data_IF_539006672566
#
_entry.id   IF_539006672566
#
_cell.length_a   1.000
_cell.length_b   1.000
_cell.length_c   1.000
_cell.angle_alpha   90.00
_cell.angle_beta   90.00
_cell.angle_gamma   90.00
#
_symmetry.space_group_name_H-M   'P 1'
#
loop_
_entity.id
_entity.type
_entity.pdbx_description
1 polymer ?
#
# COMPACT_ATOMS: atom_id res chain seq x y z
N UNK A 1 13.37 -57.36 -9.39
CA UNK A 1 13.38 -55.86 -10.22
C UNK A 1 13.70 -54.97 -8.99
N UNK A 2 14.77 -54.29 -8.71
CA UNK A 2 15.04 -53.22 -7.52
C UNK A 2 14.80 -52.04 -8.18
N UNK A 3 13.98 -51.34 -7.77
CA UNK A 3 13.84 -50.11 -8.02
C UNK A 3 14.80 -49.16 -6.86
N UNK A 4 16.07 -48.72 -7.72
CA UNK A 4 16.96 -47.60 -6.77
C UNK A 4 15.95 -46.33 -6.39
N UNK A 5 15.75 -46.17 -4.96
CA UNK A 5 15.69 -45.05 -4.51
C UNK A 5 16.34 -43.76 -5.09
N UNK A 6 15.92 -42.76 -6.26
CA UNK A 6 17.11 -41.88 -6.67
C UNK A 6 16.85 -40.73 -5.71
N UNK A 7 15.53 -40.29 -4.82
CA UNK A 7 15.20 -39.33 -4.68
C UNK A 7 15.96 -38.78 -3.03
N UNK A 8 17.16 -39.74 -2.79
CA UNK A 8 17.56 -39.39 -1.88
C UNK A 8 19.37 -39.72 -2.06
N UNK A 9 19.71 -39.69 -3.00
CA UNK A 9 20.96 -39.58 -3.11
C UNK A 9 21.72 -38.26 -2.62
N UNK A 10 22.89 -38.70 -2.32
CA UNK A 10 24.01 -37.77 -1.90
C UNK A 10 23.74 -36.16 -2.89
N UNK A 11 23.83 -36.60 -4.57
CA UNK A 11 23.79 -35.56 -5.13
C UNK A 11 22.66 -34.41 -5.25
N UNK A 12 21.50 -34.96 -5.11
CA UNK A 12 20.09 -34.25 -4.68
C UNK A 12 19.98 -33.66 -3.02
N UNK A 13 20.66 -34.04 -2.53
CA UNK A 13 20.73 -32.88 -1.16
C UNK A 13 21.92 -32.24 -1.34
N UNK A 14 22.81 -32.35 -2.00
CA UNK A 14 23.90 -31.02 -2.62
C UNK A 14 23.21 -30.47 -2.90
N UNK A 15 22.56 -30.14 -4.58
CA UNK A 15 21.96 -29.67 -4.96
C UNK A 15 20.75 -28.72 -4.12
N UNK A 16 19.94 -29.31 -3.46
CA UNK A 16 18.98 -28.71 -2.56
C UNK A 16 19.69 -27.55 -1.52
N UNK A 17 21.42 -27.83 -0.85
CA UNK A 17 21.68 -27.33 -0.21
C UNK A 17 22.09 -26.23 -0.75
N UNK A 18 22.89 -26.33 -2.01
CA UNK A 18 23.06 -24.72 -2.94
C UNK A 18 21.78 -24.70 -3.29
N UNK A 19 21.13 -25.04 -3.38
CA UNK A 19 19.93 -23.57 -3.89
C UNK A 19 18.85 -23.08 -2.76
N UNK A 20 19.36 -23.36 -1.45
CA UNK A 20 19.12 -22.52 -0.37
C UNK A 20 19.67 -21.44 -0.12
N UNK A 21 21.58 -22.02 -0.36
CA UNK A 21 22.29 -21.02 0.19
C UNK A 21 22.51 -20.35 -1.13
N UNK A 22 22.18 -20.20 -2.31
CA UNK A 22 21.79 -18.93 -3.28
C UNK A 22 20.97 -18.27 -3.24
N UNK A 23 19.77 -18.96 -2.30
CA UNK A 23 18.54 -18.30 -2.37
C UNK A 23 18.80 -17.22 -1.10
N UNK A 24 19.60 -18.11 0.25
CA UNK A 24 19.73 -17.18 0.91
C UNK A 24 20.74 -16.10 0.77
N UNK A 25 21.74 -15.89 0.09
CA UNK A 25 22.80 -14.87 -0.55
C UNK A 25 22.15 -13.61 -1.02
N UNK A 26 21.24 -14.10 -2.07
CA UNK A 26 20.30 -12.99 -2.94
C UNK A 26 19.69 -12.72 -1.92
N UNK A 27 18.84 -12.99 -1.21
CA UNK A 27 18.04 -12.51 -0.24
C UNK A 27 18.83 -11.89 0.22
N UNK A 28 19.64 -11.52 1.46
CA UNK A 28 20.79 -10.71 2.17
C UNK A 28 21.19 -9.55 1.28
N UNK A 29 21.16 -9.95 0.29
CA UNK A 29 21.97 -8.61 -1.31
C UNK A 29 21.07 -7.60 -1.52
N UNK A 30 19.49 -7.85 -1.30
CA UNK A 30 19.05 -7.28 -1.59
C UNK A 30 18.39 -6.05 -0.60
N UNK A 31 18.17 -6.80 0.73
CA UNK A 31 18.12 -6.15 1.65
C UNK A 31 19.08 -5.19 2.57
N UNK A 32 20.66 -5.12 1.57
CA UNK A 32 21.64 -4.23 1.61
C UNK A 32 20.83 -2.81 0.57
N UNK A 33 20.45 -3.02 0.10
CA UNK A 33 19.89 -1.76 -0.62
C UNK A 33 18.51 -1.15 -0.43
N UNK A 34 17.62 -2.10 -0.14
CA UNK A 34 16.12 -1.80 0.18
C UNK A 34 15.62 -2.90 1.20
N UNK A 35 15.33 -1.97 2.85
CA UNK A 35 14.76 -2.43 3.22
C UNK A 35 13.50 -2.04 3.67
N UNK A 36 12.96 -1.63 3.10
CA UNK A 36 11.31 -1.10 2.79
C UNK A 36 10.54 -2.47 2.16
N UNK A 37 11.11 -2.29 0.84
CA UNK A 37 10.90 -3.64 0.08
C UNK A 37 10.50 -5.18 0.65
N UNK A 38 9.39 -5.13 0.49
CA UNK A 38 8.81 -6.65 0.37
C UNK A 38 8.75 -7.26 -0.71
N UNK A 39 9.61 -8.43 -1.29
CA UNK A 39 9.49 -9.09 -2.32
C UNK A 39 8.33 -9.59 -2.58
N UNK A 40 7.98 -9.77 -3.73
CA UNK A 40 6.63 -10.60 -3.72
C UNK A 40 6.94 -12.03 -4.25
N UNK A 41 7.22 -12.96 -3.03
CA UNK A 41 7.31 -14.08 -2.97
C UNK A 41 6.11 -15.08 -3.92
N UNK A 42 6.36 -15.93 -5.35
CA UNK A 42 5.56 -16.53 -5.96
C UNK A 42 5.21 -17.56 -5.65
N UNK A 43 5.31 -18.39 -4.71
CA UNK A 43 5.48 -19.17 -3.97
C UNK A 43 3.92 -19.84 -2.37
N UNK A 44 3.64 -18.11 -2.60
CA UNK A 44 2.80 -17.83 -0.94
C UNK A 44 1.50 -17.99 -2.04
N UNK A 45 0.64 -18.65 -1.76
CA UNK A 45 -0.95 -18.78 -2.35
C UNK A 45 -1.54 -17.30 -2.89
N UNK A 46 -1.57 -16.29 -1.33
CA UNK A 46 -2.62 -15.21 -1.96
C UNK A 46 -1.83 -14.21 -2.97
N UNK A 47 -0.12 -14.00 -2.63
CA UNK A 47 0.32 -13.36 -3.55
C UNK A 47 -0.16 -13.86 -5.01
N UNK A 48 -0.04 -15.09 -5.53
CA UNK A 48 0.03 -15.60 -6.79
C UNK A 48 -1.48 -15.69 -6.96
N UNK A 49 -2.70 -16.01 -6.46
CA UNK A 49 -3.66 -15.03 -6.54
C UNK A 49 -3.96 -13.54 -6.63
N UNK A 50 -3.50 -12.57 -6.05
CA UNK A 50 -2.92 -11.25 -6.49
C UNK A 50 -2.50 -10.69 -7.82
N UNK A 51 -1.36 -11.42 -8.28
CA UNK A 51 -0.87 -11.54 -9.40
C UNK A 51 -1.94 -11.68 -10.78
N UNK A 52 -2.64 -12.55 -10.62
CA UNK A 52 -3.86 -14.02 -11.45
C UNK A 52 -4.66 -12.18 -11.12
N UNK A 53 -5.36 -11.85 -10.35
CA UNK A 53 -6.63 -11.27 -10.29
C UNK A 53 -6.26 -9.52 -11.02
N UNK A 54 -5.02 -9.50 -10.73
CA UNK A 54 -4.65 -8.33 -11.35
C UNK A 54 -4.65 -8.55 -12.74
N UNK A 55 -3.65 -9.32 -13.59
CA UNK A 55 -3.96 -9.52 -14.55
C UNK A 55 -5.20 -9.48 -15.46
N UNK A 56 -6.36 -9.86 -14.76
CA UNK A 56 -7.58 -10.20 -15.36
C UNK A 56 -8.40 -8.99 -15.14
N UNK A 57 -8.16 -7.71 -14.24
CA UNK A 57 -8.92 -6.57 -14.09
C UNK A 57 -7.74 -6.08 -15.39
N UNK A 58 -6.61 -6.50 -15.64
CA UNK A 58 -5.85 -5.63 -16.98
C UNK A 58 -7.14 -5.80 -17.97
N UNK A 59 -6.79 -7.11 -18.13
CA UNK A 59 -7.82 -7.38 -19.62
C UNK A 59 -9.20 -6.66 -19.46
N UNK A 60 -9.65 -7.04 -18.77
CA UNK A 60 -11.23 -6.77 -18.23
C UNK A 60 -11.24 -4.84 -18.13
N UNK A 61 -10.54 -4.23 -17.76
CA UNK A 61 -10.68 -2.94 -17.83
C UNK A 61 -10.33 -2.58 -19.13
N UNK A 62 -9.55 -3.01 -19.58
CA UNK A 62 -8.95 -2.69 -21.58
C UNK A 62 -10.30 -3.06 -22.68
N UNK A 63 -10.70 -4.55 -22.07
CA UNK A 63 -11.73 -5.17 -23.02
C UNK A 63 -12.82 -3.71 -22.77
N UNK A 64 -13.57 -3.47 -21.34
CA UNK A 64 -14.53 -2.44 -21.37
C UNK A 64 -14.16 -1.15 -21.91
N UNK A 65 -12.93 -0.35 -22.10
CA UNK A 65 -12.38 0.91 -21.88
C UNK A 65 -12.40 0.80 -23.85
N UNK A 66 -12.46 -0.59 -24.25
CA UNK A 66 -12.44 -0.69 -25.93
C UNK A 66 -13.70 -0.53 -26.39
N UNK A 67 -14.55 -1.01 -25.48
CA UNK A 67 -16.37 -0.91 -25.61
C UNK A 67 -16.49 0.05 -26.00
N UNK A 68 -16.06 0.97 -25.16
CA UNK A 68 -16.48 2.84 -25.19
C UNK A 68 -16.28 3.66 -26.06
N UNK A 69 -15.87 2.58 -27.50
CA UNK A 69 -14.44 3.15 -28.70
C UNK A 69 -13.98 4.50 -27.97
N UNK A 70 -13.06 4.22 -26.92
CA UNK A 70 -11.99 4.75 -26.76
C UNK A 70 -10.77 4.19 -27.55
N UNK A 71 -9.30 4.92 -27.93
CA UNK A 71 -8.57 4.34 -28.71
C UNK A 71 -7.65 2.73 -28.50
N UNK A 72 -7.40 2.36 -28.82
CA UNK A 72 -6.52 1.14 -28.49
C UNK A 72 -6.18 1.49 -27.69
N UNK A 73 -5.04 1.88 -27.59
CA UNK A 73 -3.58 2.31 -26.73
C UNK A 73 -3.97 3.29 -25.56
N UNK A 74 -5.26 3.97 -25.83
CA UNK A 74 -6.16 4.38 -24.15
C UNK A 74 -6.15 3.75 -23.32
N UNK A 75 -7.35 2.69 -23.88
CA UNK A 75 -7.88 1.64 -23.42
C UNK A 75 -6.78 0.37 -22.91
N UNK A 76 -5.79 0.37 -23.21
CA UNK A 76 -4.53 -0.42 -22.82
C UNK A 76 -3.86 0.01 -21.78
N UNK A 77 -3.49 1.27 -21.26
CA UNK A 77 -3.17 2.16 -20.79
C UNK A 77 -4.29 2.29 -19.39
N UNK A 78 -5.29 2.10 -19.49
CA UNK A 78 -6.84 2.13 -18.61
C UNK A 78 -6.18 1.05 -17.40
N UNK A 79 -6.31 -0.48 -18.85
CA UNK A 79 -6.05 -1.75 -18.24
C UNK A 79 -5.11 -1.78 -17.30
N UNK A 80 -4.22 -1.42 -17.90
CA UNK A 80 -2.57 -1.49 -16.76
C UNK A 80 -2.32 -0.32 -15.86
N UNK A 81 -3.15 0.72 -15.59
CA UNK A 81 -3.28 1.52 -14.43
C UNK A 81 -4.53 0.83 -13.40
N UNK A 82 -5.65 0.33 -13.88
CA UNK A 82 -6.37 -0.63 -13.17
C UNK A 82 -5.47 -1.73 -12.71
N UNK A 83 -5.35 -1.88 -13.58
CA UNK A 83 -4.60 -3.51 -13.02
C UNK A 83 -3.86 -3.46 -11.65
N UNK A 84 -2.55 -3.03 -12.30
CA UNK A 84 -1.69 -2.30 -11.17
C UNK A 84 -2.48 -1.35 -9.15
N UNK A 85 -3.19 -0.30 -9.90
CA UNK A 85 -4.23 0.12 -9.03
C UNK A 85 -4.79 -0.86 -7.94
N UNK A 86 -5.32 -1.96 -8.42
CA UNK A 86 -5.97 -2.65 -7.85
C UNK A 86 -4.65 -3.78 -6.46
N UNK A 87 -3.92 -4.10 -7.72
CA UNK A 87 -2.15 -4.94 -6.90
C UNK A 87 -1.87 -3.77 -5.37
N UNK A 88 -2.09 -2.28 -5.83
CA UNK A 88 -1.85 -1.62 -4.17
C UNK A 88 -2.61 -1.28 -3.50
N UNK A 89 -4.24 -1.51 -3.61
CA UNK A 89 -5.09 -1.34 -2.76
C UNK A 89 -4.86 -2.94 -1.96
N UNK A 90 -4.83 -4.22 -2.74
CA UNK A 90 -4.16 -5.09 -2.15
C UNK A 90 -2.93 -4.47 -1.01
N UNK A 91 -2.06 -4.37 -1.60
CA UNK A 91 -0.93 -4.08 -0.77
C UNK A 91 -0.77 -3.23 0.34
N UNK A 92 -1.57 -1.90 0.33
CA UNK A 92 -2.12 -1.08 1.25
C UNK A 92 -2.33 -1.91 2.35
N UNK A 93 -3.96 -2.37 1.85
CA UNK A 93 -4.58 -3.29 2.57
C UNK A 93 -3.78 -4.41 3.83
N UNK A 94 -2.80 -4.78 3.42
CA UNK A 94 -2.17 -6.15 3.87
C UNK A 94 -1.31 -4.72 5.40
N UNK A 95 -0.88 -3.45 5.21
CA UNK A 95 0.30 -2.59 5.92
C UNK A 95 -1.14 -1.96 7.04
N UNK A 96 -2.21 -2.03 6.30
CA UNK A 96 -3.36 -1.68 7.22
C UNK A 96 -3.85 -2.17 8.13
N UNK A 97 -4.16 -3.70 8.15
CA UNK A 97 -4.67 -5.08 8.63
C UNK A 97 -3.57 -6.00 8.65
N UNK A 98 -2.90 -5.91 9.04
CA UNK A 98 -1.29 -7.07 8.68
C UNK A 98 -1.68 -8.57 9.33
N UNK A 99 -2.59 -8.51 10.31
CA UNK A 99 -2.81 -10.22 11.10
C UNK A 99 -4.19 -10.04 10.26
N UNK A 100 -4.59 -10.06 9.32
CA UNK A 100 -5.60 -10.66 8.62
C UNK A 100 -5.68 -10.81 7.28
N UNK A 101 -4.68 -11.33 6.86
CA UNK A 101 -4.13 -11.37 5.24
C UNK A 101 -5.41 -11.34 4.12
N UNK A 102 -6.56 -12.22 4.37
CA UNK A 102 -7.62 -12.38 3.58
C UNK A 102 -8.62 -11.13 3.95
N UNK A 103 -8.76 -10.34 4.95
CA UNK A 103 -8.88 -8.86 4.86
C UNK A 103 -8.75 -8.35 3.43
N UNK A 104 -7.65 -8.29 3.35
CA UNK A 104 -7.30 -7.46 1.65
C UNK A 104 -8.23 -7.83 0.76
N UNK A 105 -8.69 -8.65 0.44
CA UNK A 105 -9.11 -9.43 -0.85
C UNK A 105 -10.86 -8.51 -0.41
N UNK A 106 -11.35 -7.86 0.35
CA UNK A 106 -12.51 -7.35 -0.05
C UNK A 106 -12.37 -5.94 -0.08
N UNK A 107 -11.35 -5.13 0.36
CA UNK A 107 -11.13 -3.83 -0.81
C UNK A 107 -10.31 -4.07 -2.08
N UNK A 108 -10.02 -5.34 -2.42
CA UNK A 108 -9.99 -5.78 -3.98
C UNK A 108 -10.86 -5.65 -4.81
N UNK A 109 -12.16 -6.73 -4.02
CA UNK A 109 -13.72 -6.80 -4.47
C UNK A 109 -13.95 -5.39 -5.13
N UNK A 110 -14.22 -4.68 -3.88
CA UNK A 110 -14.92 -3.09 -3.74
C UNK A 110 -14.34 -2.32 -4.93
N UNK A 111 -12.95 -2.38 -5.15
CA UNK A 111 -12.22 -1.73 -6.03
C UNK A 111 -12.36 -1.86 -7.39
N UNK A 112 -12.75 -3.07 -7.92
CA UNK A 112 -13.66 -3.39 -9.23
C UNK A 112 -14.46 -2.29 -10.01
N UNK A 113 -15.20 -2.20 -9.37
CA UNK A 113 -16.34 -0.91 -9.55
C UNK A 113 -15.27 0.52 -10.17
N UNK A 114 -14.81 0.91 -9.28
CA UNK A 114 -13.75 2.40 -9.69
C UNK A 114 -12.77 2.22 -10.63
N UNK A 115 -12.40 0.88 -10.75
CA UNK A 115 -10.66 0.84 -11.48
C UNK A 115 -11.48 0.55 -12.71
N UNK A 116 -12.95 -0.29 -12.93
CA UNK A 116 -13.14 -0.01 -13.89
C UNK A 116 -14.09 1.34 -14.90
N UNK A 117 -14.98 1.98 -13.44
CA UNK A 117 -15.72 2.61 -14.31
C UNK A 117 -14.66 4.32 -14.83
N UNK A 118 -13.46 4.88 -13.89
CA UNK A 118 -13.05 6.11 -13.47
C UNK A 118 -11.92 5.90 -14.54
N UNK A 119 -11.23 5.10 -15.17
CA UNK A 119 -10.17 5.03 -16.67
C UNK A 119 -8.80 5.19 -16.07
N UNK A 120 -8.60 6.32 -16.04
CA UNK A 120 -6.91 6.99 -15.42
C UNK A 120 -7.29 6.57 -13.91
N UNK A 121 -6.15 5.52 -13.44
CA UNK A 121 -5.83 5.71 -12.22
C UNK A 121 -4.58 5.90 -11.48
N UNK A 122 -4.33 7.29 -10.57
CA UNK A 122 -3.89 7.45 -9.65
C UNK A 122 -2.13 6.65 -9.12
N UNK A 123 -1.55 5.13 -10.03
CA UNK A 123 -0.80 4.60 -9.41
C UNK A 123 0.46 5.11 -8.83
N UNK A 124 0.76 6.09 -9.13
CA UNK A 124 2.11 7.07 -8.16
C UNK A 124 1.95 6.70 -6.81
N UNK A 125 0.42 8.13 -6.64
CA UNK A 125 -0.03 8.11 -5.64
C UNK A 125 -0.54 6.96 -4.43
N UNK A 126 -0.62 5.73 -5.36
CA UNK A 126 -1.22 4.54 -4.33
C UNK A 126 0.47 3.89 -4.03
N UNK A 127 1.28 4.15 -4.83
CA UNK A 127 2.56 3.36 -4.62
C UNK A 127 3.38 4.22 -3.64
N UNK A 128 3.22 5.51 -3.71
CA UNK A 128 3.62 6.66 -2.88
C UNK A 128 2.92 6.52 -1.05
N UNK A 129 2.24 6.04 -1.35
CA UNK A 129 0.89 5.94 -0.06
C UNK A 129 1.48 4.41 0.35
N UNK A 130 1.59 3.68 -0.01
CA UNK A 130 2.24 2.11 0.31
C UNK A 130 3.26 2.11 1.14
N UNK A 131 4.50 3.20 0.67
CA UNK A 131 5.63 3.29 1.08
C UNK A 131 5.74 4.00 2.22
N UNK A 132 5.38 5.05 2.28
CA UNK A 132 5.01 5.94 3.62
C UNK A 132 4.49 5.02 4.66
N UNK A 133 2.97 4.29 4.27
CA UNK A 133 2.81 3.17 5.71
C UNK A 133 4.37 2.25 5.66
N UNK A 134 4.86 1.27 4.75
CA UNK A 134 5.40 0.48 5.38
C UNK A 134 6.38 1.66 5.83
N UNK A 135 7.20 2.63 6.12
CA UNK A 135 7.89 3.69 6.61
C UNK A 135 7.69 3.50 7.83
N UNK A 136 6.33 3.73 8.20
CA UNK A 136 5.46 4.23 9.44
C UNK A 136 5.51 2.67 10.48
N UNK A 137 4.58 1.87 9.86
CA UNK A 137 4.80 0.65 10.48
C UNK A 137 5.54 -0.52 10.52
N UNK A 138 6.94 0.06 9.74
CA UNK A 138 8.10 -0.87 9.04
C UNK A 138 7.67 -2.24 9.31
N UNK A 139 6.82 -2.91 8.72
CA UNK A 139 5.95 -4.28 8.51
C UNK A 139 6.91 -4.97 8.06
N UNK A 140 8.53 -4.55 7.60
CA UNK A 140 9.89 -5.99 7.61
C UNK A 140 10.23 -5.67 8.55
N UNK A 141 9.82 -5.25 9.98
CA UNK A 141 10.97 -4.85 11.11
C UNK A 141 12.16 -4.38 11.16
N UNK A 142 12.75 -3.65 9.80
CA UNK A 142 13.82 -3.20 9.95
C UNK A 142 13.65 -1.86 9.71
N UNK A 143 14.65 -0.83 10.51
CA UNK A 143 14.53 0.82 9.75
C UNK A 143 14.74 1.38 7.84
N UNK A 144 13.86 1.78 8.01
CA UNK A 144 14.14 2.23 6.51
C UNK A 144 15.66 2.70 6.39
N UNK A 145 16.08 2.03 4.80
CA UNK A 145 17.31 2.98 4.67
C UNK A 145 17.57 4.30 4.63
N UNK A 146 18.68 4.52 4.19
CA UNK A 146 18.96 5.91 4.11
C UNK A 146 18.58 6.02 2.23
N UNK A 147 18.74 4.78 1.47
CA UNK A 147 18.36 4.78 0.12
C UNK A 147 16.85 5.22 -0.02
N UNK A 148 16.29 4.32 0.72
CA UNK A 148 14.93 4.15 0.97
C UNK A 148 14.31 5.59 0.83
N UNK A 149 14.63 6.07 2.33
CA UNK A 149 14.06 7.15 2.45
C UNK A 149 14.68 8.56 1.72
N UNK A 150 15.66 8.75 0.57
CA UNK A 150 15.85 9.66 0.20
C UNK A 150 15.15 8.96 -1.34
N UNK A 151 14.96 7.98 -1.53
CA UNK A 151 14.02 7.52 -3.03
C UNK A 151 12.29 8.32 -2.29
N UNK A 152 11.84 7.53 -1.13
CA UNK A 152 10.51 8.24 -0.86
C UNK A 152 10.29 9.82 -0.63
N UNK A 153 11.59 10.41 0.21
CA UNK A 153 11.36 11.61 0.32
C UNK A 153 11.92 12.68 -1.23
N UNK A 154 12.55 12.36 -2.37
CA UNK A 154 12.28 12.73 -3.83
C UNK A 154 10.86 12.44 -4.18
N UNK A 155 10.92 11.46 -3.95
CA UNK A 155 9.07 11.02 -4.45
C UNK A 155 8.27 12.30 -3.91
N UNK A 156 8.27 12.52 -2.89
CA UNK A 156 6.85 13.33 -2.00
C UNK A 156 7.51 14.20 -2.74
N UNK A 157 8.54 14.71 -2.68
CA UNK A 157 8.88 16.37 -3.48
C UNK A 157 8.17 16.52 -4.55
N UNK A 158 8.77 15.32 -5.73
CA UNK A 158 8.06 15.26 -6.77
C UNK A 158 6.89 15.60 -6.88
N UNK A 159 5.70 15.21 -6.25
CA UNK A 159 4.23 14.75 -6.15
C UNK A 159 3.52 16.02 -5.31
N UNK A 160 4.39 16.58 -4.63
CA UNK A 160 4.21 17.82 -3.60
C UNK A 160 4.53 19.24 -5.11
N UNK A 161 5.06 19.00 -6.11
CA UNK A 161 5.35 20.16 -7.41
C UNK A 161 4.53 19.48 -8.40
N UNK A 162 4.52 18.23 -8.68
CA UNK A 162 3.76 18.01 -10.05
C UNK A 162 2.14 18.39 -9.47
N UNK A 163 1.80 17.35 -8.55
CA UNK A 163 0.31 17.42 -7.98
C UNK A 163 -0.12 18.46 -7.23
N UNK A 164 0.02 18.08 -5.93
CA UNK A 164 -0.93 18.50 -4.66
C UNK A 164 0.48 19.22 -3.61
N UNK A 165 0.52 20.36 -2.64
CA UNK A 165 1.25 20.93 -1.55
C UNK A 165 1.11 19.57 -0.59
N UNK A 166 -0.25 18.49 -0.82
CA UNK A 166 -0.63 17.84 0.24
C UNK A 166 0.32 16.72 0.83
N UNK A 167 0.69 16.20 -0.47
CA UNK A 167 1.63 14.94 -0.71
C UNK A 167 2.78 15.96 0.35
N UNK A 168 3.28 16.99 0.29
CA UNK A 168 4.51 17.18 1.26
C UNK A 168 4.10 17.31 2.51
N UNK A 169 2.56 17.86 3.06
CA UNK A 169 2.10 17.60 4.37
C UNK A 169 1.87 16.23 5.40
N UNK A 170 1.97 15.45 4.40
CA UNK A 170 1.34 13.85 4.74
C UNK A 170 2.42 13.37 4.75
N UNK A 171 3.42 13.52 3.43
CA UNK A 171 4.97 12.93 3.93
C UNK A 171 5.88 13.08 5.11
N UNK A 172 5.75 14.65 4.95
CA UNK A 172 6.53 15.44 6.33
C UNK A 172 5.92 14.79 7.81
N UNK A 173 4.49 14.29 7.79
CA UNK A 173 3.65 13.94 9.16
C UNK A 173 4.58 11.99 9.13
N UNK A 174 4.06 11.85 8.09
CA UNK A 174 4.53 10.07 8.06
C UNK A 174 6.36 10.05 9.02
N UNK A 175 6.88 11.13 8.28
CA UNK A 175 8.61 11.11 8.59
C UNK A 175 8.43 11.43 10.38
N UNK A 176 7.65 12.74 10.31
CA UNK A 176 7.38 13.04 11.89
C UNK A 176 7.28 11.92 13.45
N UNK A 177 5.82 10.77 12.24
CA UNK A 177 5.80 10.04 13.20
C UNK A 177 6.85 8.81 13.44
N UNK A 178 7.71 8.92 12.11
CA UNK A 178 8.68 7.33 12.21
C UNK A 178 9.63 8.24 13.32
N UNK A 179 10.04 9.18 13.27
CA UNK A 179 11.13 10.18 13.88
C UNK A 179 10.54 9.90 15.46
N UNK A 180 9.61 9.91 15.88
CA UNK A 180 9.36 10.09 17.42
C UNK A 180 8.80 8.87 17.88
N UNK A 181 8.32 7.76 17.17
CA UNK A 181 7.41 6.21 17.76
C UNK A 181 8.78 5.58 18.21
N UNK A 182 8.49 4.08 18.40
CA UNK A 182 9.57 3.52 19.51
C UNK A 182 10.89 2.91 18.60
N UNK A 183 12.25 3.08 18.74
CA UNK A 183 13.25 3.18 17.95
C UNK A 183 13.68 4.11 17.01
N UNK A 184 13.42 5.32 17.36
CA UNK A 184 13.17 6.59 16.23
C UNK A 184 14.47 6.53 15.10
N UNK A 185 14.20 6.54 13.98
CA UNK A 185 15.20 7.73 13.61
C UNK A 185 15.11 8.59 13.14
N UNK A 186 16.40 9.61 13.83
CA UNK A 186 16.82 10.93 13.92
C UNK A 186 16.95 11.67 12.31
N UNK A 187 17.02 10.76 11.24
CA UNK A 187 17.17 11.82 9.89
C UNK A 187 15.68 11.96 9.54
N UNK A 188 14.52 10.75 9.92
CA UNK A 188 13.41 11.23 9.33
C UNK A 188 13.08 13.03 10.28
N UNK A 189 13.39 12.92 11.02
CA UNK A 189 12.98 14.41 11.64
C UNK A 189 13.52 15.57 10.72
N UNK A 190 14.79 15.44 10.25
CA UNK A 190 15.45 16.27 9.15
C UNK A 190 14.47 16.51 7.67
N UNK A 191 14.33 15.28 7.34
CA UNK A 191 13.34 14.98 5.97
C UNK A 191 11.66 15.62 6.38
N UNK A 192 10.83 15.43 7.40
CA UNK A 192 10.01 16.36 8.02
C UNK A 192 9.84 17.73 7.62
N UNK A 193 10.67 18.31 8.15
CA UNK A 193 10.98 19.61 8.44
C UNK A 193 11.29 20.03 6.93
N UNK A 194 12.24 19.34 6.49
CA UNK A 194 12.36 19.75 4.44
C UNK A 194 10.93 19.71 3.74
N UNK A 195 10.31 18.51 4.38
CA UNK A 195 8.73 18.06 3.35
C UNK A 195 8.02 19.54 3.75
N UNK A 196 7.89 19.55 4.54
CA UNK A 196 7.16 21.01 5.51
C UNK A 196 7.34 21.94 4.67
N UNK A 197 8.52 22.33 4.46
CA UNK A 197 9.09 23.66 3.80
C UNK A 197 8.84 23.53 2.78
N UNK A 198 8.62 22.20 1.63
CA UNK A 198 8.48 22.28 -0.08
C UNK A 198 7.36 22.15 0.09
N UNK A 199 6.03 21.91 0.75
CA UNK A 199 4.87 21.64 0.95
C UNK A 199 4.07 23.38 1.04
N UNK A 200 4.71 24.47 1.92
CA UNK A 200 4.80 25.83 2.18
C UNK A 200 5.64 26.31 0.88
N UNK A 201 6.05 26.02 0.62
CA UNK A 201 6.84 26.62 -1.09
C UNK A 201 6.19 26.37 -2.17
N UNK A 202 5.34 25.22 -2.12
CA UNK A 202 4.33 24.85 -3.19
C UNK A 202 2.78 25.41 -3.35
N UNK A 203 2.66 25.74 -2.15
CA UNK A 203 1.32 26.86 -1.95
C UNK A 203 1.41 27.42 -2.28
N UNK A 204 2.95 28.68 -2.34
CA UNK A 204 3.09 29.53 -2.34
C UNK A 204 3.15 30.02 -3.46
N UNK A 205 3.33 29.09 -4.48
CA UNK A 205 3.29 28.81 -6.08
C UNK A 205 1.68 28.93 -6.83
N UNK A 206 1.09 28.36 -5.94
CA UNK A 206 0.08 27.34 -6.94
C UNK A 206 -1.34 28.18 -5.84
N UNK A 207 -2.05 28.86 -6.53
CA UNK A 207 -3.44 29.91 -5.46
C UNK A 207 -4.71 28.52 -5.54
N UNK A 208 -4.47 27.57 -5.74
CA UNK A 208 -5.45 26.50 -5.92
C UNK A 208 -5.61 26.17 -4.76
N UNK A 209 -6.12 26.93 -3.80
CA UNK A 209 -7.29 26.87 -2.09
C UNK A 209 -8.36 26.93 -2.32
N UNK A 210 -9.15 25.91 -3.34
CA UNK A 210 -10.83 25.85 -3.41
C UNK A 210 -10.72 24.42 -2.31
N UNK A 211 -11.56 24.25 -1.33
CA UNK A 211 -11.98 23.34 -0.26
C UNK A 211 -13.27 23.15 -1.39
N UNK A 212 -13.80 21.55 -2.04
CA UNK A 212 -14.53 21.00 -2.83
C UNK A 212 -15.83 21.71 -2.08
N UNK A 213 -16.85 21.96 -3.47
CA UNK A 213 -18.26 21.54 -2.95
C UNK A 213 -18.44 20.33 -2.79
N UNK A 214 -18.73 19.82 -1.55
CA UNK A 214 -18.80 18.82 -0.98
C UNK A 214 -20.47 17.88 -1.31
N UNK A 215 -20.51 17.08 -2.14
CA UNK A 215 -21.57 16.14 -3.14
C UNK A 215 -21.94 15.20 -1.50
N UNK A 216 -23.74 14.60 -1.54
CA UNK A 216 -23.92 14.48 -1.18
C UNK A 216 -23.04 12.76 -1.23
N UNK A 217 -22.72 12.49 -2.43
CA UNK A 217 -21.53 11.14 -2.65
C UNK A 217 -20.76 10.80 -1.71
N UNK A 218 -19.90 12.49 -1.91
CA UNK A 218 -18.64 12.56 -0.78
C UNK A 218 -19.06 12.62 0.62
N UNK A 219 -19.88 12.97 1.03
CA UNK A 219 -20.33 13.30 2.24
C UNK A 219 -20.89 11.48 2.96
N UNK A 220 -21.37 10.93 2.19
CA UNK A 220 -21.62 9.43 2.43
C UNK A 220 -20.55 8.67 2.34
N UNK A 221 -19.58 8.86 1.17
CA UNK A 221 -18.49 8.03 1.69
C UNK A 221 -17.56 8.49 2.51
N UNK A 222 -17.49 9.75 3.13
CA UNK A 222 -16.70 10.10 4.18
C UNK A 222 -17.41 9.63 5.41
N UNK A 223 -18.38 9.58 5.45
CA UNK A 223 -18.93 8.92 6.30
C UNK A 223 -19.02 7.10 6.99
N UNK A 224 -19.34 6.98 6.08
CA UNK A 224 -19.23 5.08 5.73
C UNK A 224 -17.62 5.10 5.98
N UNK A 225 -16.64 5.87 5.62
CA UNK A 225 -15.28 5.58 5.97
C UNK A 225 -14.88 5.46 7.50
N UNK A 226 -15.33 6.59 7.75
CA UNK A 226 -15.77 6.92 9.43
C UNK A 226 -16.17 5.91 10.32
N UNK A 227 -17.42 5.75 9.94
CA UNK A 227 -18.07 4.55 10.68
C UNK A 227 -17.77 3.14 10.21
N UNK A 228 -17.24 2.37 9.41
CA UNK A 228 -16.25 1.67 9.27
C UNK A 228 -14.94 1.14 9.54
N UNK A 229 -14.09 1.92 9.53
CA UNK A 229 -12.77 2.23 9.62
C UNK A 229 -11.92 2.74 11.46
N UNK A 230 -13.00 4.01 11.43
CA UNK A 230 -12.66 4.13 12.85
C UNK A 230 -12.64 2.78 14.36
N UNK A 231 -13.56 2.14 14.22
CA UNK A 231 -13.37 1.11 14.92
C UNK A 231 -11.63 0.14 14.86
N UNK A 232 -11.13 0.14 13.56
CA UNK A 232 -10.37 -0.80 13.71
C UNK A 232 -9.06 0.06 13.91
N UNK A 233 -8.88 1.25 13.96
CA UNK A 233 -7.94 2.32 14.69
C UNK A 233 -8.06 2.01 16.20
N UNK A 234 -9.41 1.77 17.21
CA UNK A 234 -9.62 2.11 18.64
C UNK A 234 -9.01 0.73 19.20
N UNK A 235 -9.28 -0.45 18.17
CA UNK A 235 -8.87 -1.40 18.65
C UNK A 235 -7.51 -1.57 19.02
N UNK A 236 -7.33 -2.43 20.29
CA UNK A 236 -6.55 -1.94 21.65
C UNK A 236 -5.42 -3.84 21.60
N UNK A 237 -6.19 -4.51 20.52
CA UNK A 237 -5.61 -6.03 20.70
C UNK A 237 -4.38 -6.22 20.30
N UNK A 238 -3.03 -6.98 21.04
CA UNK A 238 -1.87 -6.78 20.43
C UNK A 238 -1.86 -7.99 19.24
N UNK A 239 -1.24 -7.11 18.63
CA UNK A 239 -0.64 -7.97 16.78
C UNK A 239 0.11 -8.96 16.68
N UNK A 240 -0.51 -10.22 16.42
CA UNK A 240 0.16 -11.52 16.15
C UNK A 240 1.18 -11.41 14.86
N UNK A 241 0.66 -10.40 13.93
CA UNK A 241 1.53 -10.11 12.69
C UNK A 241 3.28 -9.90 13.29
N UNK A 242 4.11 -10.38 12.38
CA UNK A 242 5.78 -10.36 13.11
C UNK A 242 6.39 -9.77 11.84
N UNK A 243 7.50 -9.09 12.20
CA UNK A 243 8.14 -8.17 10.89
C UNK A 243 9.05 -9.36 10.47
N UNK A 244 8.91 -9.43 8.67
CA UNK A 244 9.37 -10.85 8.23
C UNK A 244 11.01 -10.81 8.17
N UNK A 245 11.42 -9.81 8.23
CA UNK A 245 13.43 -9.73 8.90
C UNK A 245 13.77 -10.15 10.19
N UNK A 246 12.89 -9.21 10.63
CA UNK A 246 13.15 -9.66 12.57
C UNK A 246 12.39 -11.16 13.72
N UNK A 247 11.53 -11.08 12.75
CA UNK A 247 10.77 -12.35 13.12
C UNK A 247 9.90 -12.20 14.56
N UNK A 248 10.18 -10.63 15.17
CA UNK A 248 9.38 -10.00 16.57
C UNK A 248 8.30 -9.58 15.99
N UNK A 249 7.27 -9.20 16.66
CA UNK A 249 5.84 -8.88 16.89
C UNK A 249 5.82 -7.41 16.33
N UNK A 250 5.21 -6.81 15.23
CA UNK A 250 5.08 -5.49 14.98
C UNK A 250 4.88 -4.91 16.21
N UNK A 251 4.55 -3.67 16.45
CA UNK A 251 4.81 -2.73 17.24
C UNK A 251 3.39 -2.14 17.13
N UNK A 252 2.43 -2.37 18.04
CA UNK A 252 1.42 -1.93 17.62
C UNK A 252 0.81 -0.07 17.46
N UNK A 253 1.62 0.31 18.62
CA UNK A 253 1.57 1.87 18.27
C UNK A 253 1.78 2.84 16.66
N UNK A 254 2.96 1.71 15.87
CA UNK A 254 3.48 2.48 14.90
C UNK A 254 1.95 2.11 13.92
N UNK A 255 1.47 0.53 13.72
CA UNK A 255 0.31 0.17 12.85
C UNK A 255 -0.99 1.61 13.56
N UNK A 256 -0.78 1.24 14.45
CA UNK A 256 -2.20 2.03 15.15
C UNK A 256 -2.24 4.19 13.95
N UNK A 257 -0.71 4.44 14.59
CA UNK A 257 -0.47 5.39 13.81
C UNK A 257 -0.06 5.33 12.06
N UNK A 258 0.17 4.31 11.61
CA UNK A 258 -0.40 4.30 9.90
C UNK A 258 -1.81 4.38 9.53
N UNK A 259 -2.55 3.50 10.14
CA UNK A 259 -3.93 3.42 9.92
C UNK A 259 -4.82 4.91 9.80
N UNK A 260 -4.09 5.89 11.06
CA UNK A 260 -4.38 7.22 11.20
C UNK A 260 -3.73 8.31 10.00
N UNK A 261 -2.87 8.00 9.68
CA UNK A 261 -2.13 8.39 8.63
C UNK A 261 -2.81 8.16 7.25
N UNK A 262 -3.14 6.78 7.10
CA UNK A 262 -3.97 6.21 6.19
C UNK A 262 -5.63 7.11 6.25
N UNK A 263 -5.85 7.14 7.32
CA UNK A 263 -7.32 7.67 7.47
C UNK A 263 -7.32 9.52 7.10
N UNK A 264 -6.60 9.99 7.70
CA UNK A 264 -6.20 11.44 7.25
C UNK A 264 -6.44 11.91 5.80
N UNK A 265 -5.26 10.69 5.19
CA UNK A 265 -4.94 10.71 3.60
C UNK A 265 -6.08 10.50 2.95
N UNK A 266 -6.54 9.53 3.45
CA UNK A 266 -8.73 9.24 2.34
C UNK A 266 -9.25 10.33 2.68
N UNK A 267 -9.39 11.20 3.93
CA UNK A 267 -10.43 12.23 4.08
C UNK A 267 -9.56 13.28 3.54
N UNK A 268 -8.41 13.63 3.74
CA UNK A 268 -7.82 14.83 2.50
C UNK A 268 -8.35 14.65 1.14
N UNK A 269 -7.86 13.87 0.09
CA UNK A 269 -8.09 13.33 -0.87
C UNK A 269 -9.73 13.60 -1.08
N UNK A 270 -10.23 13.30 -0.15
CA UNK A 270 -12.07 13.78 -0.54
C UNK A 270 -12.61 15.21 -0.47
N UNK A 271 -11.93 15.61 0.36
CA UNK A 271 -12.52 17.20 0.08
C UNK A 271 -11.84 18.26 -0.48
N UNK A 272 -10.69 17.75 -1.51
CA UNK A 272 -10.31 18.89 -2.09
C UNK A 272 -10.64 18.44 -3.51
N UNK A 273 -10.78 19.41 -4.10
CA UNK A 273 -11.36 19.70 -5.22
C UNK A 273 -10.65 20.28 -6.44
N UNK A 274 -9.74 19.00 -6.96
CA UNK A 274 -8.79 19.09 -7.87
C UNK A 274 -8.56 17.66 -8.85
N UNK A 275 -8.01 17.85 -9.77
CA UNK A 275 -7.99 16.82 -11.07
C UNK A 275 -7.26 15.17 -10.33
N UNK A 276 -6.72 15.31 -9.16
CA UNK A 276 -6.45 14.33 -8.51
C UNK A 276 -7.24 13.29 -7.58
N UNK A 277 -8.72 14.06 -7.55
CA UNK A 277 -9.52 13.79 -6.71
C UNK A 277 -9.87 12.19 -7.01
N UNK A 278 -9.41 11.68 -8.23
CA UNK A 278 -9.73 10.34 -8.32
C UNK A 278 -9.12 9.48 -7.62
N UNK A 279 -8.18 9.71 -6.88
CA UNK A 279 -7.74 8.50 -5.62
C UNK A 279 -8.47 8.56 -4.57
N UNK A 280 -9.64 8.80 -4.05
CA UNK A 280 -10.98 8.48 -2.87
C UNK A 280 -11.21 7.37 -2.81
N UNK A 281 -12.22 7.22 -4.15
CA UNK A 281 -13.01 6.15 -4.28
C UNK A 281 -11.67 4.62 -3.74
N UNK A 282 -10.52 4.80 -4.48
CA UNK A 282 -9.74 3.54 -4.00
C UNK A 282 -9.61 3.44 -2.43
N UNK A 283 -8.90 4.40 -2.14
CA UNK A 283 -9.12 4.75 -0.39
C UNK A 283 -10.25 4.33 0.39
N UNK A 284 -11.36 4.78 -0.24
CA UNK A 284 -12.48 3.97 0.75
C UNK A 284 -12.88 2.77 0.26
N UNK A 285 -12.57 2.10 -0.94
CA UNK A 285 -12.30 0.97 -1.15
C UNK A 285 -11.72 -0.03 -0.04
N UNK A 286 -10.67 0.56 0.14
CA UNK A 286 -9.80 0.21 1.52
C UNK A 286 -10.57 0.00 2.84
N UNK A 287 -10.51 1.58 2.87
CA UNK A 287 -11.23 1.84 4.63
C UNK A 287 -12.57 0.99 4.78
N UNK A 288 -13.62 1.04 3.62
CA UNK A 288 -14.88 0.32 4.04
C UNK A 288 -14.38 -1.29 3.38
N UNK A 289 -13.45 -1.83 3.05
CA UNK A 289 -13.41 -3.73 2.40
C UNK A 289 -12.81 -3.86 3.97
N UNK A 290 -12.04 -3.29 4.85
CA UNK A 290 -11.24 -3.79 6.17
C UNK A 290 -12.74 -3.17 7.05
N UNK A 291 -13.28 -2.27 6.95
CA UNK A 291 -14.41 -2.30 8.21
C UNK A 291 -15.47 -3.35 7.80
N UNK A 292 -15.58 -3.77 6.37
CA UNK A 292 -16.75 -4.48 6.20
C UNK A 292 -16.59 -5.88 6.46
N UNK A 293 -14.97 -6.42 6.84
CA UNK A 293 -14.65 -7.72 6.65
C UNK A 293 -14.76 -8.25 8.41
N UNK A 294 -14.31 -7.14 9.08
CA UNK A 294 -14.34 -6.78 10.53
C UNK A 294 -15.45 -7.20 11.21
N UNK A 295 -16.46 -6.28 10.29
CA UNK A 295 -18.07 -6.94 10.87
C UNK A 295 -18.95 -7.88 10.87
N UNK A 296 -18.65 -8.57 9.23
CA UNK A 296 -18.93 -9.49 8.93
C UNK A 296 -18.68 -11.10 9.41
N UNK A 297 -17.05 -11.06 9.51
CA UNK A 297 -16.22 -12.29 9.39
C UNK A 297 -15.71 -12.13 11.28
N UNK A 298 -15.27 -10.80 11.71
CA UNK A 298 -14.57 -10.88 13.17
C UNK A 298 -13.10 -11.52 12.90
N UNK A 299 -12.82 -12.07 14.02
CA UNK A 299 -11.05 -12.66 14.10
C UNK A 299 -10.91 -13.85 13.96
N UNK A 300 -12.66 -14.28 12.69
CA UNK A 300 -12.38 -15.89 12.91
C UNK A 300 -11.07 -16.41 11.97
N UNK A 301 -10.62 -17.54 12.76
CA UNK A 301 -9.00 -17.78 11.21
C UNK A 301 -9.94 -18.57 10.76
N UNK A 302 -9.48 -17.99 9.42
CA UNK A 302 -9.73 -18.50 7.91
C UNK A 302 -8.69 -19.22 7.62
N UNK A 303 -9.32 -20.53 7.52
CA UNK A 303 -8.15 -21.77 7.40
C UNK A 303 -7.67 -21.61 5.16
N UNK A 304 -6.90 -21.73 4.57
CA UNK A 304 -7.13 -21.59 3.06
C UNK A 304 -6.32 -22.68 2.71
#
# INVERSE_FOLDING_TARGET
MMAFDFYNSPFTLILRNFKIQERNTLSMDIYRISSIGRPLDPGYPTNRLMIRISAIVLVAASLFHLSLNNTISISIIYGITAGISVFLVWAISREIDPDHEIAAFVPVILSFIPVILFGIHPVLPLLWLLLLLRIVDRSTGLKAGIFDTIAVFLLSVFLTYQMTWMFGILAATAFFIDSRASSPNKVHLIASILMLAASIFSISIVNNTAIADISLMETTALLSMAILFIPSILDSRKLKSKGDMTGESLDTLRVKMGKILFLITAILFLLIDIEYAHLWPLLWCVAAGIGLYRILIGDRPVEL
#
